data_IF_882263555307
#
_entry.id   IF_882263555307
#
_cell.length_a   1.000
_cell.length_b   1.000
_cell.length_c   1.000
_cell.angle_alpha   90.00
_cell.angle_beta   90.00
_cell.angle_gamma   90.00
#
_symmetry.space_group_name_H-M   'P 1'
#
loop_
_entity.id
_entity.type
_entity.pdbx_description
1 polymer ?
#
# COMPACT_ATOMS: atom_id res chain seq x y z
N UNK A 1 11.48 20.95 2.02
CA UNK A 1 10.30 20.35 2.38
C UNK A 1 10.74 18.61 3.99
N UNK A 2 10.36 19.60 4.50
CA UNK A 2 10.48 18.91 5.92
C UNK A 2 9.85 17.10 6.14
N UNK A 3 10.85 16.32 5.61
CA UNK A 3 10.40 14.91 6.23
C UNK A 3 11.13 14.73 7.35
N UNK A 4 10.14 14.25 8.52
CA UNK A 4 10.24 13.46 9.95
C UNK A 4 10.37 12.07 9.43
N UNK A 5 11.26 11.26 9.27
CA UNK A 5 11.00 10.23 9.73
C UNK A 5 12.72 9.79 9.59
N UNK A 6 12.77 8.02 9.98
CA UNK A 6 14.17 7.87 10.76
C UNK A 6 14.97 7.59 10.03
N UNK A 7 16.16 8.25 10.07
CA UNK A 7 17.04 7.80 9.17
C UNK A 7 17.47 6.52 8.04
N UNK A 8 16.96 5.91 8.29
CA UNK A 8 17.03 4.49 7.50
C UNK A 8 15.99 4.38 6.60
N UNK A 9 14.76 4.77 7.15
CA UNK A 9 13.74 5.00 5.80
C UNK A 9 13.68 6.05 4.79
N UNK A 10 14.08 7.30 5.64
CA UNK A 10 14.61 8.92 4.47
C UNK A 10 15.41 7.90 3.20
N UNK A 11 16.27 7.25 3.22
CA UNK A 11 17.39 6.75 2.16
C UNK A 11 16.29 5.92 0.90
N UNK A 12 15.45 4.90 1.79
CA UNK A 12 14.53 4.39 1.41
C UNK A 12 13.60 5.62 0.00
N UNK A 13 13.01 6.56 1.22
CA UNK A 13 12.21 6.96 -0.06
C UNK A 13 12.62 7.95 -1.14
N UNK A 14 14.00 8.64 -0.94
CA UNK A 14 15.03 8.97 -1.54
C UNK A 14 15.62 8.05 -3.09
N UNK A 15 15.54 6.96 -2.59
CA UNK A 15 16.06 5.87 -3.86
C UNK A 15 14.95 6.04 -4.84
N UNK A 16 13.09 5.77 -4.09
CA UNK A 16 12.44 5.33 -4.46
C UNK A 16 12.02 6.91 -5.43
N UNK A 17 12.19 8.10 -4.78
CA UNK A 17 11.61 9.37 -5.90
C UNK A 17 12.84 9.25 -7.25
N UNK A 18 14.05 8.90 -6.30
CA UNK A 18 15.04 8.85 -7.78
C UNK A 18 14.92 8.29 -9.17
N UNK A 19 14.34 6.74 -8.39
CA UNK A 19 14.51 5.76 -9.65
C UNK A 19 12.51 6.17 -10.57
N UNK A 20 12.11 7.28 -10.44
CA UNK A 20 10.81 7.50 -10.45
C UNK A 20 10.72 8.74 -11.08
N UNK A 21 11.63 9.64 -11.03
CA UNK A 21 12.13 11.16 -11.73
C UNK A 21 11.90 10.96 -13.54
N UNK A 22 10.30 10.90 -13.81
CA UNK A 22 10.47 10.96 -15.73
C UNK A 22 9.28 12.21 -14.88
N UNK A 23 9.91 13.51 -15.73
CA UNK A 23 9.16 14.80 -16.00
C UNK A 23 7.50 14.75 -16.30
N UNK A 24 6.58 14.39 -15.92
CA UNK A 24 5.36 14.65 -15.97
C UNK A 24 4.86 15.58 -15.75
N UNK A 25 4.78 17.18 -16.89
CA UNK A 25 4.04 18.42 -16.61
C UNK A 25 2.98 18.58 -15.70
N UNK A 26 3.32 19.04 -14.10
CA UNK A 26 2.24 18.95 -13.40
C UNK A 26 1.83 17.66 -12.16
N UNK A 27 2.71 16.43 -12.86
CA UNK A 27 2.63 15.72 -11.68
C UNK A 27 3.36 16.06 -9.95
N UNK A 28 2.61 15.43 -9.35
CA UNK A 28 3.29 15.56 -7.81
C UNK A 28 3.19 14.35 -7.19
N UNK A 29 4.31 14.00 -6.85
CA UNK A 29 4.56 13.10 -5.79
C UNK A 29 3.74 12.99 -3.99
N UNK A 30 2.94 11.93 -3.63
CA UNK A 30 2.38 11.87 -2.23
C UNK A 30 2.30 10.66 -1.95
N UNK A 31 2.67 10.88 -0.47
CA UNK A 31 2.52 9.76 0.22
C UNK A 31 1.72 9.51 1.12
N UNK A 32 0.64 8.46 0.83
CA UNK A 32 -0.51 8.20 1.62
C UNK A 32 -0.37 6.87 2.37
N UNK A 33 -1.01 6.84 3.94
CA UNK A 33 -0.69 5.93 4.90
C UNK A 33 -1.89 5.40 4.61
N UNK A 34 -1.61 3.83 5.03
CA UNK A 34 -2.96 2.97 5.07
C UNK A 34 -3.14 2.56 6.32
N UNK A 35 -4.37 2.36 7.21
CA UNK A 35 -4.19 1.98 8.71
C UNK A 35 -4.87 0.63 8.71
N UNK A 36 -5.35 -0.18 7.64
CA UNK A 36 -6.51 -1.17 7.75
C UNK A 36 -5.81 -2.13 6.71
N UNK A 37 -5.57 -2.01 5.35
CA UNK A 37 -5.31 -2.61 4.38
C UNK A 37 -3.79 -2.65 3.93
N UNK A 38 -3.19 -3.92 3.65
CA UNK A 38 -1.92 -4.07 3.12
C UNK A 38 -2.05 -3.23 1.59
N UNK A 39 -0.77 -2.21 1.97
CA UNK A 39 0.00 -1.05 0.37
C UNK A 39 -0.31 -2.44 -0.84
N UNK A 40 0.31 -3.14 -0.58
CA UNK A 40 0.84 -3.78 -1.52
C UNK A 40 -0.43 -4.81 -2.27
N UNK A 41 -1.84 -5.28 -1.27
CA UNK A 41 -2.87 -5.70 -1.78
C UNK A 41 -3.73 -4.60 -2.37
N UNK A 42 -3.56 -3.63 -1.92
CA UNK A 42 -4.70 -2.55 -2.49
C UNK A 42 -4.51 -2.02 -4.05
N UNK A 43 -2.67 -2.14 -4.34
CA UNK A 43 -2.17 -1.24 -5.79
C UNK A 43 -2.80 -2.05 -6.74
N UNK A 44 -3.05 -3.37 -6.91
CA UNK A 44 -3.51 -3.88 -7.91
C UNK A 44 -5.27 -3.92 -8.12
N UNK A 45 -5.83 -3.37 -7.30
CA UNK A 45 -7.31 -3.02 -7.07
C UNK A 45 -7.57 -1.54 -7.62
N UNK A 46 -6.56 -0.39 -7.22
CA UNK A 46 -6.29 0.88 -7.66
C UNK A 46 -6.29 1.10 -8.57
N UNK A 47 -5.35 0.11 -9.33
CA UNK A 47 -4.81 -0.33 -10.99
C UNK A 47 -5.76 -0.03 -12.10
N UNK A 48 -6.44 -1.17 -11.23
CA UNK A 48 -8.22 -1.19 -12.18
C UNK A 48 -8.91 -0.07 -12.65
N UNK A 49 -8.97 0.87 -11.94
CA UNK A 49 -9.96 2.00 -11.92
C UNK A 49 -9.08 3.02 -12.48
N UNK A 50 -7.61 3.14 -11.92
CA UNK A 50 -6.66 4.32 -11.97
C UNK A 50 -5.26 3.22 -13.27
N UNK A 51 -5.59 3.03 -14.04
CA UNK A 51 -4.65 2.48 -14.80
C UNK A 51 -3.04 3.23 -14.94
N UNK A 52 -2.32 2.20 -15.17
CA UNK A 52 -0.59 2.68 -15.36
C UNK A 52 -0.61 3.16 -16.08
N UNK A 53 -0.30 4.80 -15.94
CA UNK A 53 0.06 5.46 -17.36
C UNK A 53 1.45 6.38 -17.21
N UNK A 54 1.84 6.64 -17.87
CA UNK A 54 3.40 7.50 -17.68
C UNK A 54 3.17 9.05 -16.61
N UNK A 55 2.00 9.11 -16.87
CA UNK A 55 0.81 10.24 -15.64
C UNK A 55 0.56 9.96 -14.50
N UNK A 56 0.34 8.42 -14.96
CA UNK A 56 0.22 7.93 -13.05
C UNK A 56 1.12 6.45 -12.71
N UNK A 57 1.49 6.92 -11.94
CA UNK A 57 2.36 5.81 -11.02
C UNK A 57 1.61 6.20 -9.64
N UNK A 58 1.47 5.03 -8.72
CA UNK A 58 0.70 3.90 -7.64
C UNK A 58 1.98 2.82 -7.28
N UNK A 59 2.96 2.97 -6.32
CA UNK A 59 3.65 1.99 -5.31
C UNK A 59 3.13 2.24 -4.40
N UNK A 60 3.29 0.46 -3.75
CA UNK A 60 3.26 0.41 -2.40
C UNK A 60 4.50 0.71 -1.85
N UNK A 61 4.74 1.22 -0.25
CA UNK A 61 5.32 1.40 0.34
C UNK A 61 5.51 1.03 1.93
N UNK A 62 5.97 -0.24 1.52
CA UNK A 62 5.96 -0.91 2.78
C UNK A 62 6.39 -0.74 4.03
N UNK A 63 7.23 -0.20 4.25
CA UNK A 63 7.98 -0.28 5.84
C UNK A 63 7.26 0.74 6.00
N UNK A 64 6.13 1.87 5.35
CA UNK A 64 4.82 2.90 6.39
C UNK A 64 3.42 2.13 6.27
N UNK A 65 3.19 0.79 5.49
CA UNK A 65 2.13 0.60 5.17
C UNK A 65 1.75 1.66 4.25
N UNK A 66 2.15 2.09 3.25
CA UNK A 66 1.74 3.61 2.49
C UNK A 66 1.79 3.55 1.16
N UNK A 67 0.90 4.22 0.45
CA UNK A 67 1.15 4.58 -1.23
C UNK A 67 1.48 5.87 -1.60
N UNK A 68 2.47 5.71 -2.62
CA UNK A 68 3.19 6.12 -3.23
C UNK A 68 2.57 6.48 -4.55
N UNK A 69 1.81 8.14 -4.21
CA UNK A 69 0.72 8.24 -5.84
C UNK A 69 1.70 9.58 -6.49
N UNK A 70 2.21 9.43 -7.52
CA UNK A 70 2.66 10.24 -8.94
C UNK A 70 1.53 10.39 -9.40
N UNK A 71 0.83 11.57 -9.55
CA UNK A 71 -0.22 12.28 -10.62
C UNK A 71 -0.66 13.58 -10.36
N UNK A 72 -1.05 14.20 -11.11
CA UNK A 72 -1.84 15.35 -10.77
C UNK A 72 -2.95 15.40 -10.32
N UNK A 73 -2.96 16.92 -9.30
CA UNK A 73 -3.57 17.23 -8.31
C UNK A 73 -5.11 16.54 -8.25
N UNK A 74 -5.73 16.49 -8.68
CA UNK A 74 -6.87 16.17 -9.31
C UNK A 74 -6.98 14.76 -8.87
N UNK A 75 -6.73 13.57 -9.79
CA UNK A 75 -6.13 12.24 -9.44
C UNK A 75 -5.29 11.98 -8.36
N UNK A 76 -4.87 12.44 -7.90
CA UNK A 76 -4.14 12.43 -6.77
C UNK A 76 -5.42 11.92 -5.62
N UNK A 77 -6.23 13.37 -5.41
CA UNK A 77 -7.35 13.43 -5.04
C UNK A 77 -8.09 12.26 -5.07
N UNK A 78 -8.75 12.12 -6.26
CA UNK A 78 -9.56 10.76 -6.44
C UNK A 78 -9.04 8.96 -6.27
N UNK A 79 -8.12 9.15 -6.20
CA UNK A 79 -6.89 8.10 -5.81
C UNK A 79 -7.14 7.68 -4.31
N UNK A 80 -6.63 8.72 -3.41
CA UNK A 80 -6.94 8.98 -2.44
C UNK A 80 -8.78 8.56 -1.35
N UNK A 81 -9.23 8.90 -2.33
CA UNK A 81 -10.87 9.12 -1.82
C UNK A 81 -11.29 7.50 -2.12
N UNK A 82 -11.04 6.97 -3.46
CA UNK A 82 -10.88 5.38 -3.61
C UNK A 82 -10.45 4.87 -2.26
N UNK A 83 -8.85 5.28 -1.68
CA UNK A 83 -7.77 4.00 -1.17
C UNK A 83 -8.81 4.42 0.32
N UNK A 84 -9.60 5.42 0.65
CA UNK A 84 -10.21 5.30 1.92
C UNK A 84 -11.31 4.80 1.63
N UNK A 85 -11.94 4.46 1.13
CA UNK A 85 -13.01 3.81 0.81
C UNK A 85 -13.10 2.31 0.98
N UNK A 86 -11.54 1.84 0.11
CA UNK A 86 -11.15 0.37 0.30
C UNK A 86 -10.27 0.14 2.00
N UNK A 87 -10.06 0.89 2.32
CA UNK A 87 -9.28 0.86 3.51
C UNK A 87 -10.05 1.15 4.81
N UNK A 88 -10.65 -0.01 4.73
CA UNK A 88 -11.71 0.03 6.05
C UNK A 88 -11.69 -1.32 6.98
N UNK A 89 -11.64 -1.04 8.23
CA UNK A 89 -11.19 -2.45 8.98
C UNK A 89 -12.16 -3.38 8.41
N UNK A 90 -10.97 -4.62 8.29
CA UNK A 90 -11.55 -6.16 7.97
C UNK A 90 -12.24 -6.27 8.88
N UNK A 91 -13.65 -7.03 9.34
CA UNK A 91 -14.33 -7.35 10.19
C UNK A 91 -13.57 -8.77 10.93
N UNK A 92 -13.36 -8.52 12.24
CA UNK A 92 -12.66 -9.95 12.86
C UNK A 92 -12.41 -11.05 12.34
N UNK A 93 -11.53 -10.89 10.98
CA UNK A 93 -10.57 -12.17 11.27
C UNK A 93 -9.90 -12.21 12.75
N UNK A 94 -10.74 -13.07 13.19
CA UNK A 94 -10.35 -13.64 14.69
C UNK A 94 -8.79 -14.70 14.66
N UNK A 95 -8.04 -14.30 14.25
CA UNK A 95 -6.96 -15.96 13.82
C UNK A 95 -7.08 -16.32 15.20
N UNK A 96 -8.00 -17.45 15.68
CA UNK A 96 -7.86 -17.91 17.15
C UNK A 96 -6.55 -19.46 16.57
N UNK A 97 -5.49 -19.17 17.21
CA UNK A 97 -4.75 -20.03 17.56
C UNK A 97 -5.21 -21.28 18.74
N UNK A 98 -5.31 -22.56 18.11
CA UNK A 98 -5.83 -23.75 19.14
C UNK A 98 -4.83 -24.55 19.32
N UNK A 99 -3.75 -24.70 20.24
CA UNK A 99 -2.65 -25.65 20.36
C UNK A 99 -3.86 -27.13 20.37
N UNK A 100 -2.76 -27.89 19.69
CA UNK A 100 -3.44 -29.03 19.95
C UNK A 100 -2.62 -30.06 20.44
N UNK A 101 -3.42 -30.36 21.44
CA UNK A 101 -3.11 -31.40 22.57
C UNK A 101 -2.60 -32.65 22.29
N UNK A 102 -3.28 -33.31 21.52
CA UNK A 102 -3.81 -34.61 21.31
C UNK A 102 -3.14 -35.30 19.76
N UNK A 103 -3.24 -34.50 18.35
CA UNK A 103 -3.22 -34.48 17.13
C UNK A 103 -1.78 -33.42 16.49
N UNK A 104 -1.14 -33.78 15.91
CA UNK A 104 -0.59 -33.02 14.82
C UNK A 104 -0.77 -32.19 13.94
N UNK A 105 -1.07 -30.62 13.58
CA UNK A 105 -1.47 -29.87 12.55
C UNK A 105 -1.16 -30.42 11.33
N UNK A 106 -0.26 -31.08 10.93
CA UNK A 106 -0.25 -31.79 9.91
C UNK A 106 -0.90 -33.19 9.90
N UNK A 107 -1.82 -33.90 10.30
CA UNK A 107 -2.58 -34.68 10.43
C UNK A 107 -3.22 -34.48 9.99
N UNK A 108 -3.88 -33.09 10.61
CA UNK A 108 -5.89 -32.72 10.43
C UNK A 108 -5.85 -31.51 9.62
N UNK A 109 -4.67 -31.05 8.73
CA UNK A 109 -4.92 -30.13 7.36
C UNK A 109 -5.92 -30.67 6.42
N UNK A 110 -5.47 -32.43 6.21
CA UNK A 110 -5.88 -32.59 4.69
C UNK A 110 -7.32 -33.18 5.25
N UNK A 111 -7.67 -33.28 6.52
CA UNK A 111 -9.63 -33.46 6.93
C UNK A 111 -10.55 -32.28 7.30
N UNK A 112 -10.02 -31.00 6.74
CA UNK A 112 -10.87 -29.45 6.62
C UNK A 112 -10.58 -29.09 5.46
#
# INVERSE_FOLDING_TARGET
>A
MFIVANRDTTGEIIELIEKVDVPVEGAKTTIHELKYSDAAKLVPLITTVFPKTTSIKILPFTPFNALIIIANPVTTRQIIELVDQLDIPRGNRQIMMQQLQYASAKTLAPLL
#
